data_IF_759921309738
#
_entry.id   IF_759921309738
#
_cell.length_a   1.000
_cell.length_b   1.000
_cell.length_c   1.000
_cell.angle_alpha   90.00
_cell.angle_beta   90.00
_cell.angle_gamma   90.00
#
_symmetry.space_group_name_H-M   'P 1'
#
loop_
_entity.id
_entity.type
_entity.pdbx_description
1 polymer ?
#
# COMPACT_ATOMS: atom_id res chain seq x y z
N UNK A 1 -12.79 -8.97 0.71
CA UNK A 1 -11.42 -7.81 0.40
C UNK A 1 -10.90 -8.24 1.67
N UNK A 2 -11.80 -7.90 2.79
CA UNK A 2 -11.03 -7.85 4.00
C UNK A 2 -9.70 -8.59 4.11
N UNK A 3 -9.64 -10.04 3.23
CA UNK A 3 -9.03 -10.99 3.00
C UNK A 3 -8.18 -10.25 2.49
N UNK A 4 -7.92 -9.45 1.49
CA UNK A 4 -7.21 -9.49 0.91
C UNK A 4 -6.11 -7.96 1.10
N UNK A 5 -6.91 -7.29 1.92
CA UNK A 5 -6.01 -6.31 2.54
C UNK A 5 -4.88 -6.89 3.94
N UNK A 6 -5.57 -7.74 4.34
CA UNK A 6 -4.78 -9.04 5.30
C UNK A 6 -3.88 -9.22 5.12
N UNK A 7 -4.00 -10.17 3.41
CA UNK A 7 -2.87 -10.72 2.71
C UNK A 7 -1.74 -9.61 1.98
N UNK A 8 -2.19 -8.57 1.83
CA UNK A 8 -1.13 -7.46 1.40
C UNK A 8 0.20 -6.80 2.57
N UNK A 9 -1.16 -6.78 3.96
CA UNK A 9 -0.43 -7.30 5.07
C UNK A 9 0.98 -8.14 5.56
N UNK A 10 0.79 -9.03 4.67
CA UNK A 10 1.62 -10.43 4.90
C UNK A 10 2.99 -10.56 4.00
N UNK A 11 2.34 -10.22 2.77
CA UNK A 11 3.20 -10.73 1.52
C UNK A 11 3.86 -9.45 1.38
N UNK A 12 3.27 -8.26 1.58
CA UNK A 12 4.63 -7.25 0.79
C UNK A 12 5.72 -6.95 2.12
N UNK A 13 5.65 -6.97 3.54
CA UNK A 13 6.65 -6.63 3.94
C UNK A 13 7.40 -7.89 3.83
N UNK A 14 7.00 -9.51 3.48
CA UNK A 14 7.66 -10.63 3.06
C UNK A 14 8.63 -9.89 1.62
N UNK A 15 8.44 -9.80 0.53
CA UNK A 15 8.70 -9.03 -0.56
C UNK A 15 9.84 -7.95 0.00
N UNK A 16 9.68 -7.06 0.43
CA UNK A 16 11.27 -6.52 1.44
C UNK A 16 12.02 -6.96 1.74
N UNK A 17 11.86 -7.98 2.68
CA UNK A 17 12.62 -8.69 3.41
C UNK A 17 13.56 -9.58 2.55
N UNK A 18 12.68 -9.90 1.60
CA UNK A 18 13.30 -10.81 0.30
C UNK A 18 14.35 -9.85 -0.80
N UNK A 19 13.82 -8.52 -0.75
CA UNK A 19 14.48 -7.83 -1.54
C UNK A 19 16.22 -7.06 -1.02
N UNK A 20 15.77 -7.23 0.29
CA UNK A 20 16.68 -5.85 1.12
C UNK A 20 17.93 -7.05 0.65
N UNK A 21 18.66 -7.82 0.41
CA UNK A 21 20.23 -8.18 -0.17
C UNK A 21 20.46 -7.39 -1.31
N UNK A 22 19.30 -6.84 -2.02
CA UNK A 22 19.66 -6.59 -3.47
C UNK A 22 19.29 -5.20 -3.69
N UNK A 23 18.52 -4.22 -2.27
CA UNK A 23 18.16 -3.02 -2.65
C UNK A 23 19.90 -2.12 -2.74
N UNK A 24 19.63 -1.00 -3.70
CA UNK A 24 20.53 -0.38 -3.89
C UNK A 24 20.04 1.17 -3.07
N UNK A 25 20.60 1.79 -1.69
CA UNK A 25 20.46 2.69 -1.07
C UNK A 25 20.12 3.98 -1.55
N UNK A 26 20.99 4.46 -2.61
CA UNK A 26 20.84 5.32 -3.53
C UNK A 26 18.97 5.29 -4.19
N UNK A 27 18.70 4.31 -4.70
CA UNK A 27 16.91 4.21 -4.91
C UNK A 27 16.23 4.04 -3.76
N UNK A 28 16.86 4.25 -2.66
CA UNK A 28 15.60 4.15 -1.68
C UNK A 28 15.17 5.78 -1.47
N UNK A 29 16.49 6.11 -0.94
CA UNK A 29 17.13 7.90 -0.86
C UNK A 29 16.10 8.80 -2.42
N UNK A 30 16.47 8.47 -3.02
CA UNK A 30 15.66 8.95 -4.36
C UNK A 30 14.34 8.49 -3.92
N UNK A 31 13.49 8.08 -3.50
CA UNK A 31 11.92 8.10 -3.89
C UNK A 31 11.37 8.85 -2.46
N UNK A 32 12.94 8.74 -1.20
CA UNK A 32 12.65 9.36 0.01
C UNK A 32 12.59 11.08 -0.52
N UNK A 33 13.56 11.35 -1.15
CA UNK A 33 13.66 13.01 -1.66
C UNK A 33 12.71 13.19 -2.80
N UNK A 34 12.12 12.69 -3.26
CA UNK A 34 10.74 13.45 -4.43
C UNK A 34 9.65 13.57 -3.15
N UNK A 35 9.56 13.51 -2.03
CA UNK A 35 8.52 13.54 -0.80
C UNK A 35 8.52 15.66 -0.62
N UNK A 36 9.80 15.78 -0.47
CA UNK A 36 9.85 17.04 -0.34
C UNK A 36 9.79 17.86 -1.64
N UNK A 37 10.12 17.30 -2.69
CA UNK A 37 9.99 18.38 -4.32
C UNK A 37 9.04 18.17 -5.19
N UNK A 38 8.64 17.21 -4.86
CA UNK A 38 7.36 16.99 -6.04
C UNK A 38 5.60 16.81 -5.39
N UNK A 39 5.11 18.21 -5.85
CA UNK A 39 4.21 18.46 -4.95
C UNK A 39 3.02 17.82 -5.97
N UNK A 40 2.69 16.95 -7.05
CA UNK A 40 1.92 16.13 -7.34
C UNK A 40 1.61 15.02 -6.69
N UNK A 41 2.61 14.74 -5.52
CA UNK A 41 2.87 13.05 -5.03
C UNK A 41 2.16 12.78 -4.33
N UNK A 42 1.59 11.74 -4.72
CA UNK A 42 0.51 10.92 -4.05
C UNK A 42 0.82 9.51 -3.16
N UNK A 43 0.79 9.29 -1.51
CA UNK A 43 1.34 7.94 -1.18
C UNK A 43 0.78 6.72 -1.83
N UNK A 44 -0.77 6.66 -2.96
CA UNK A 44 -0.31 5.81 -3.47
C UNK A 44 0.87 5.23 -4.39
N UNK A 45 1.39 6.89 -5.17
CA UNK A 45 2.24 6.38 -6.08
C UNK A 45 3.53 6.09 -5.72
N UNK A 46 3.73 6.85 -4.46
CA UNK A 46 5.39 6.08 -3.58
C UNK A 46 5.26 4.61 -3.25
N UNK A 47 4.25 4.21 -2.99
CA UNK A 47 3.73 2.76 -2.49
C UNK A 47 3.73 1.22 -3.90
N UNK A 48 3.39 2.46 -5.16
CA UNK A 48 3.66 1.38 -5.42
C UNK A 48 4.92 1.44 -6.46
N UNK A 49 5.84 2.90 -6.50
CA UNK A 49 7.46 3.05 -6.60
C UNK A 49 7.82 1.90 -6.19
N UNK A 50 8.06 2.17 -4.98
CA UNK A 50 8.92 1.14 -3.82
C UNK A 50 8.20 -0.98 -4.07
N UNK A 51 6.91 -0.69 -4.15
CA UNK A 51 6.30 -2.19 -4.24
C UNK A 51 6.90 -2.63 -5.31
N UNK A 52 7.21 -1.78 -6.69
CA UNK A 52 7.82 -2.55 -8.01
C UNK A 52 9.32 -2.64 -7.78
N UNK A 53 9.76 -1.27 -7.59
CA UNK A 53 11.23 -2.04 -7.35
C UNK A 53 11.38 -3.00 -6.41
N UNK A 54 11.06 -3.69 -5.25
CA UNK A 54 10.91 -4.44 -4.48
C UNK A 54 10.39 -5.41 -4.97
N UNK A 55 9.87 -5.94 -5.97
CA UNK A 55 9.62 -7.11 -6.55
C UNK A 55 10.76 -7.11 -8.21
N UNK A 56 10.91 -6.41 -8.54
CA UNK A 56 12.13 -6.65 -9.27
C UNK A 56 13.39 -7.26 -8.40
N UNK A 57 13.24 -6.86 -7.18
CA UNK A 57 14.66 -7.94 -5.98
C UNK A 57 14.35 -9.14 -5.58
N UNK A 58 13.34 -9.31 -5.37
CA UNK A 58 12.61 -10.75 -4.97
C UNK A 58 12.95 -11.91 -4.93
N UNK A 59 13.19 -12.02 -6.60
CA UNK A 59 13.20 -13.01 -6.87
C UNK A 59 12.56 -14.44 -6.70
N UNK A 60 11.32 -14.17 -6.67
CA UNK A 60 10.63 -15.06 -5.78
C UNK A 60 8.75 -15.05 -7.03
N UNK A 61 8.75 -15.54 -7.95
CA UNK A 61 7.63 -15.72 -8.75
C UNK A 61 6.37 -15.61 -8.42
N UNK A 62 6.50 -16.43 -7.66
CA UNK A 62 4.88 -16.73 -6.88
C UNK A 62 4.09 -15.75 -6.03
N UNK A 63 5.07 -15.16 -5.34
CA UNK A 63 4.96 -13.93 -4.30
C UNK A 63 4.58 -12.69 -4.90
N UNK A 64 5.87 -12.25 -6.28
CA UNK A 64 5.13 -11.56 -7.29
C UNK A 64 3.87 -11.32 -7.76
N UNK A 65 3.66 -12.42 -8.37
CA UNK A 65 2.38 -12.74 -9.13
C UNK A 65 0.88 -12.63 -7.95
N UNK A 66 1.23 -12.94 -6.67
CA UNK A 66 0.43 -13.13 -5.67
C UNK A 66 0.02 -11.21 -5.59
N UNK A 67 1.04 -10.59 -5.43
CA UNK A 67 1.31 -9.33 -4.82
C UNK A 67 0.43 -7.90 -5.84
N UNK A 68 0.99 -8.93 -7.32
CA UNK A 68 0.49 -7.65 -8.02
C UNK A 68 -0.82 -8.06 -8.57
N UNK A 69 -1.43 -9.42 -8.61
CA UNK A 69 -2.89 -9.66 -8.87
C UNK A 69 -3.74 -8.82 -7.39
N UNK A 70 -2.96 -8.66 -6.23
CA UNK A 70 -4.00 -8.26 -5.19
C UNK A 70 -3.72 -6.80 -5.09
N UNK A 71 -2.95 -6.20 -5.42
CA UNK A 71 -2.83 -4.39 -5.77
C UNK A 71 -3.27 -4.08 -6.98
N UNK A 72 -3.63 -4.73 -8.03
CA UNK A 72 -4.70 -4.61 -9.07
C UNK A 72 -6.18 -4.92 -8.40
N UNK A 73 -6.75 -5.11 -7.74
CA UNK A 73 -7.57 -5.46 -7.29
C UNK A 73 -7.88 -4.06 -6.21
N UNK A 74 -7.11 -4.27 -5.18
CA UNK A 74 -6.90 -3.04 -4.10
C UNK A 74 -6.90 -1.50 -5.43
N UNK A 75 -6.23 -1.38 -5.82
CA UNK A 75 -6.23 0.04 -6.98
C UNK A 75 -7.30 0.23 -7.24
N UNK A 76 -7.83 -0.87 -7.81
CA UNK A 76 -9.42 -0.44 -8.49
C UNK A 76 -10.39 -0.36 -7.33
N UNK A 77 -10.28 -0.71 -6.19
CA UNK A 77 -11.35 -0.30 -5.06
C UNK A 77 -11.09 0.68 -4.64
N UNK A 78 -9.68 1.44 -4.52
CA UNK A 78 -9.70 2.48 -4.19
C UNK A 78 -10.01 3.64 -5.24
N UNK A 79 -9.74 3.87 -6.53
CA UNK A 79 -9.80 4.47 -7.78
C UNK A 79 -12.00 4.52 -7.64
N UNK A 80 -12.52 3.52 -7.07
CA UNK A 80 -14.41 3.23 -6.91
C UNK A 80 -14.80 4.10 -5.72
N UNK A 81 -13.51 3.61 -4.25
CA UNK A 81 -13.89 4.89 -3.46
C UNK A 81 -13.82 6.69 -3.69
N UNK A 82 -12.93 6.81 -4.10
CA UNK A 82 -12.13 8.23 -4.26
C UNK A 82 -13.13 8.88 -5.44
N UNK A 83 -13.69 7.93 -6.74
CA UNK A 83 -15.25 8.39 -7.47
C UNK A 83 -15.85 8.87 -6.79
N UNK A 84 -16.36 8.38 -5.49
CA UNK A 84 -17.36 8.30 -4.62
C UNK A 84 -17.59 9.24 -3.79
N UNK A 85 -16.48 10.04 -3.89
CA UNK A 85 -16.40 11.09 -2.55
C UNK A 85 -15.94 10.71 -1.64
N UNK A 86 -14.79 9.72 -1.95
CA UNK A 86 -14.12 9.12 -0.34
C UNK A 86 -13.01 9.02 -0.44
N UNK A 87 -12.10 10.22 -0.04
CA UNK A 87 -10.75 9.94 -0.65
C UNK A 87 -10.02 9.48 0.39
N UNK A 88 -8.98 9.19 -0.01
CA UNK A 88 -7.56 8.56 0.51
C UNK A 88 -6.73 9.32 1.37
N UNK A 89 -7.00 8.65 2.84
CA UNK A 89 -5.97 9.78 3.70
C UNK A 89 -4.67 10.35 3.67
N UNK A 90 -4.63 11.19 3.46
CA UNK A 90 -2.92 12.07 2.82
C UNK A 90 -2.19 12.26 4.06
N UNK A 91 -2.32 11.41 5.15
CA UNK A 91 -1.01 11.54 6.37
C UNK A 91 0.16 10.51 5.94
N UNK A 92 -0.57 9.78 5.06
CA UNK A 92 0.79 8.74 4.19
C UNK A 92 1.87 9.01 4.00
N UNK A 93 2.70 10.50 3.31
CA UNK A 93 3.15 10.73 2.86
C UNK A 93 4.68 10.91 4.04
N UNK A 94 4.11 10.58 5.12
CA UNK A 94 5.10 11.07 6.28
C UNK A 94 5.60 9.88 6.57
N UNK A 95 4.50 8.66 6.48
CA UNK A 95 4.77 7.78 7.09
C UNK A 95 5.53 6.77 5.99
N UNK A 96 5.76 6.99 4.53
CA UNK A 96 6.64 6.64 3.77
C UNK A 96 7.70 7.40 3.84
N UNK A 97 8.16 8.27 3.96
CA UNK A 97 9.51 8.86 4.81
C UNK A 97 9.93 8.11 5.71
N UNK A 98 9.47 7.79 6.91
CA UNK A 98 9.75 6.94 7.94
C UNK A 98 10.47 5.71 7.73
N UNK A 99 9.56 5.41 6.73
CA UNK A 99 9.65 3.83 6.21
C UNK A 99 11.22 3.47 5.47
N UNK A 100 11.13 4.55 4.70
CA UNK A 100 12.61 4.39 3.74
C UNK A 100 13.62 4.70 4.95
N UNK A 101 13.51 5.68 5.42
CA UNK A 101 14.88 5.56 6.73
C UNK A 101 14.81 4.68 7.28
N UNK A 102 14.41 3.55 7.46
CA UNK A 102 14.08 2.73 8.08
C UNK A 102 14.65 1.67 7.23
N UNK A 103 14.86 1.79 6.20
CA UNK A 103 15.22 0.90 4.79
C UNK A 103 16.84 0.83 5.06
N UNK A 104 17.17 2.48 5.23
CA UNK A 104 18.69 2.83 4.65
C UNK A 104 19.67 2.72 5.63
N UNK A 105 18.31 2.68 6.84
CA UNK A 105 19.50 3.43 8.45
C UNK A 105 19.17 2.19 9.59
N UNK A 106 18.23 1.19 9.56
CA UNK A 106 18.23 -0.01 10.15
C UNK A 106 17.98 -1.41 9.71
N UNK A 107 18.08 -2.32 10.73
CA UNK A 107 17.82 -3.95 9.98
C UNK A 107 16.45 -4.10 9.48
N UNK A 108 16.71 -4.78 7.96
CA UNK A 108 15.60 -4.77 7.22
C UNK A 108 14.14 -4.87 8.42
N UNK A 109 14.30 -5.80 8.89
CA UNK A 109 12.76 -6.26 9.92
C UNK A 109 12.26 -5.31 10.26
N UNK A 110 13.18 -3.68 10.89
CA UNK A 110 12.56 -2.68 11.76
C UNK A 110 11.52 -2.19 10.15
N UNK A 111 11.74 -2.00 9.42
CA UNK A 111 10.99 -1.03 7.89
C UNK A 111 10.05 -2.55 7.47
N UNK A 112 9.99 -4.15 7.62
CA UNK A 112 9.05 -5.01 7.49
C UNK A 112 8.10 -4.45 8.17
N UNK A 113 8.19 -4.77 9.56
CA UNK A 113 7.64 -4.14 10.69
C UNK A 113 6.80 -2.82 10.79
N UNK A 114 7.48 -2.52 10.15
CA UNK A 114 6.31 -0.80 10.20
C UNK A 114 5.50 -0.81 8.94
N UNK A 115 6.22 -1.10 8.33
CA UNK A 115 5.00 -1.50 6.40
C UNK A 115 3.82 -2.37 6.73
N UNK A 116 4.46 -3.60 7.77
CA UNK A 116 3.09 -4.40 8.14
C UNK A 116 2.02 -3.51 8.82
N UNK A 117 2.05 -3.02 9.97
CA UNK A 117 1.56 -2.17 10.89
C UNK A 117 1.11 -0.85 9.85
N UNK A 118 1.52 -0.12 9.54
CA UNK A 118 1.13 0.54 8.50
C UNK A 118 -0.12 0.15 7.12
N UNK A 119 0.18 -1.00 6.81
CA UNK A 119 -0.69 -1.32 5.62
C UNK A 119 -2.55 -2.24 7.12
N UNK A 120 -1.71 -2.60 7.90
CA UNK A 120 -2.96 -2.75 8.75
C UNK A 120 -3.89 -1.51 9.42
N UNK A 121 -3.32 -0.74 9.44
CA UNK A 121 -4.27 0.73 10.06
C UNK A 121 -4.34 0.90 8.61
N UNK A 122 -3.90 1.00 7.40
CA UNK A 122 -4.94 1.44 5.83
C UNK A 122 -5.56 0.55 5.91
N UNK A 123 -5.58 -0.77 6.10
CA UNK A 123 -6.61 -1.57 5.84
C UNK A 123 -8.12 -1.57 6.91
N UNK A 124 -8.16 -1.14 7.71
CA UNK A 124 -8.65 -0.48 8.59
C UNK A 124 -9.68 0.61 8.13
N UNK A 125 -8.78 1.46 7.48
CA UNK A 125 -9.27 2.74 7.29
C UNK A 125 -10.14 2.85 5.66
N UNK A 126 -9.26 1.64 4.94
CA UNK A 126 -10.30 1.34 3.73
C UNK A 126 -11.79 0.73 3.96
N UNK A 127 -11.62 0.15 4.93
CA UNK A 127 -12.55 -0.50 5.61
C UNK A 127 -14.08 -0.12 5.93
N UNK A 128 -13.68 0.78 6.43
CA UNK A 128 -14.41 2.12 6.96
C UNK A 128 -15.07 2.84 6.02
N UNK A 129 -14.09 3.08 5.23
CA UNK A 129 -14.46 3.70 3.45
C UNK A 129 -15.50 2.89 2.98
N UNK A 130 -15.52 1.28 3.04
CA UNK A 130 -16.15 0.92 2.40
C UNK A 130 -17.62 0.79 3.55
N UNK A 131 -17.53 0.27 4.94
CA UNK A 131 -18.53 0.24 5.55
C UNK A 131 -19.98 1.74 5.18
N UNK A 132 -19.15 2.95 5.11
CA UNK A 132 -19.93 4.15 4.36
C UNK A 132 -20.48 3.75 2.89
N UNK A 133 -19.51 3.54 2.22
CA UNK A 133 -20.40 3.45 0.86
C UNK A 133 -21.48 1.87 1.31
N UNK A 134 -21.54 0.39 1.87
CA UNK A 134 -22.65 -0.21 2.05
C UNK A 134 -23.32 0.21 2.42
N UNK A 135 -23.41 1.77 3.61
CA UNK A 135 -24.88 2.28 4.16
C UNK A 135 -25.57 3.26 3.19
N UNK A 136 -24.77 3.58 2.35
CA UNK A 136 -25.17 4.68 1.36
C UNK A 136 -25.84 3.85 0.26
N UNK A 137 -25.44 2.27 -0.12
CA UNK A 137 -25.80 1.40 -1.34
C UNK A 137 -27.38 0.99 -0.38
N UNK A 138 -27.57 0.60 0.34
CA UNK A 138 -28.98 0.11 1.26
C UNK A 138 -29.78 1.18 1.46
N UNK A 139 -29.24 2.75 1.34
CA UNK A 139 -30.00 3.86 1.38
C UNK A 139 -30.64 4.13 -0.10
N UNK A 140 -29.72 4.29 -1.08
CA UNK A 140 -30.49 4.81 -2.60
C UNK A 140 -29.58 4.29 -3.52
N UNK A 141 -30.02 3.00 -3.18
CA UNK A 141 -29.50 1.40 -4.14
C UNK A 141 -28.71 1.52 -5.18
N UNK A 142 -27.49 1.83 -4.37
CA UNK A 142 -26.05 1.63 -5.15
C UNK A 142 -25.62 0.47 -5.62
N UNK A 143 -24.66 0.28 -6.39
CA UNK A 143 -24.20 -0.85 -7.16
C UNK A 143 -23.82 -2.53 -5.77
N UNK A 144 -24.48 -3.32 -5.90
CA UNK A 144 -23.77 -4.26 -4.55
C UNK A 144 -22.71 -4.69 -4.54
N UNK A 145 -21.85 -4.88 -5.77
CA UNK A 145 -20.26 -5.15 -5.47
C UNK A 145 -19.30 -4.72 -5.05
N UNK A 146 -19.83 -3.05 -4.65
CA UNK A 146 -19.24 -2.09 -3.32
C UNK A 146 -19.38 -2.81 -2.13
N UNK A 147 -20.49 -3.88 -1.36
CA UNK A 147 -20.49 -4.55 -0.52
C UNK A 147 -19.59 -5.26 0.37
N UNK A 148 -19.61 -5.06 1.36
CA UNK A 148 -17.86 -5.28 2.40
C UNK A 148 -18.88 -7.67 2.62
N UNK A 149 -17.88 -7.66 2.15
CA UNK A 149 -18.20 -9.31 2.21
C UNK A 149 -16.99 -10.06 3.33
#
# INVERSE_FOLDING_TARGET
LREKFELRAIVEPAALRLAAPHIHYSQIEAFRDRIGIDPTLKPEGLEAALMTYCISKASNTALVEMIQTNQMLLTSVNRALTGLGLPEDEIALDQYRTLFDLIVRHPIDSAAEYLRDHLHIMASKNLARMKIVAVISETVGFAPYLVLQ
#
